data_IF_940245291759
#
_entry.id   IF_940245291759
#
_cell.length_a   1.000
_cell.length_b   1.000
_cell.length_c   1.000
_cell.angle_alpha   90.00
_cell.angle_beta   90.00
_cell.angle_gamma   90.00
#
_symmetry.space_group_name_H-M   'P 1'
#
loop_
_entity.id
_entity.type
_entity.pdbx_description
1 polymer ?
2 non-polymer ?
#
# COMPACT_ATOMS: atom_id res chain seq x y z
N UNK A 1 -12.49 -10.65 -13.99
CA UNK A 1 -12.35 -10.30 -12.55
C UNK A 1 -10.88 -9.94 -12.22
N UNK A 2 -10.64 -8.80 -11.57
CA UNK A 2 -9.29 -8.26 -11.33
C UNK A 2 -8.41 -9.13 -10.41
N UNK A 3 -7.11 -8.81 -10.40
CA UNK A 3 -6.07 -9.40 -9.55
C UNK A 3 -5.24 -8.28 -8.92
N UNK A 4 -4.97 -8.34 -7.60
CA UNK A 4 -4.37 -7.22 -6.84
C UNK A 4 -3.11 -7.65 -6.10
N UNK A 5 -1.97 -7.05 -6.44
CA UNK A 5 -0.75 -7.19 -5.65
C UNK A 5 -0.83 -6.22 -4.47
N UNK A 6 -0.65 -6.72 -3.23
CA UNK A 6 -0.84 -5.97 -1.99
C UNK A 6 0.50 -5.92 -1.26
N UNK A 7 1.25 -4.86 -1.55
CA UNK A 7 2.64 -4.72 -1.14
C UNK A 7 2.74 -4.02 0.22
N UNK A 8 3.62 -4.53 1.09
CA UNK A 8 3.69 -4.13 2.49
C UNK A 8 5.05 -3.55 2.87
N UNK A 9 5.03 -2.55 3.77
CA UNK A 9 6.22 -1.92 4.33
C UNK A 9 6.09 -1.72 5.83
N UNK A 10 6.78 -2.55 6.62
CA UNK A 10 6.71 -2.55 8.09
C UNK A 10 8.00 -3.04 8.75
N UNK A 11 8.14 -2.76 10.05
CA UNK A 11 9.17 -3.28 10.94
C UNK A 11 8.59 -3.87 12.25
N UNK A 12 7.25 -3.87 12.39
CA UNK A 12 6.53 -4.28 13.61
C UNK A 12 5.23 -5.09 13.35
N UNK A 13 4.74 -5.14 12.10
CA UNK A 13 3.63 -6.02 11.69
C UNK A 13 2.23 -5.40 11.74
N UNK A 14 2.07 -4.14 12.15
CA UNK A 14 0.74 -3.51 12.32
C UNK A 14 0.10 -3.17 10.97
N UNK A 15 0.88 -2.62 10.03
CA UNK A 15 0.43 -2.44 8.63
C UNK A 15 0.27 -3.78 7.90
N UNK A 16 1.09 -4.80 8.22
CA UNK A 16 0.92 -6.15 7.66
C UNK A 16 -0.42 -6.78 8.05
N UNK A 17 -0.87 -6.64 9.30
CA UNK A 17 -2.21 -7.09 9.73
C UNK A 17 -3.31 -6.49 8.87
N UNK A 18 -3.25 -5.18 8.60
CA UNK A 18 -4.18 -4.50 7.69
C UNK A 18 -4.08 -5.05 6.25
N UNK A 19 -2.88 -5.36 5.77
CA UNK A 19 -2.68 -5.95 4.45
C UNK A 19 -3.26 -7.39 4.33
N UNK A 20 -3.16 -8.21 5.37
CA UNK A 20 -3.81 -9.52 5.43
C UNK A 20 -5.35 -9.41 5.39
N UNK A 21 -5.93 -8.46 6.12
CA UNK A 21 -7.36 -8.12 6.02
C UNK A 21 -7.73 -7.61 4.61
N UNK A 22 -6.91 -6.75 4.00
CA UNK A 22 -7.14 -6.27 2.64
C UNK A 22 -7.17 -7.41 1.60
N UNK A 23 -6.22 -8.35 1.68
CA UNK A 23 -6.22 -9.55 0.84
C UNK A 23 -7.50 -10.37 1.04
N UNK A 24 -7.91 -10.63 2.29
CA UNK A 24 -9.12 -11.37 2.61
C UNK A 24 -10.39 -10.71 2.05
N UNK A 25 -10.55 -9.39 2.20
CA UNK A 25 -11.67 -8.62 1.67
C UNK A 25 -11.78 -8.71 0.14
N UNK A 26 -10.67 -8.52 -0.58
CA UNK A 26 -10.67 -8.53 -2.04
C UNK A 26 -10.95 -9.94 -2.56
N UNK A 27 -10.36 -10.93 -1.89
CA UNK A 27 -10.63 -12.36 -2.12
C UNK A 27 -12.11 -12.70 -1.90
N UNK A 28 -12.73 -12.20 -0.83
CA UNK A 28 -14.16 -12.42 -0.53
C UNK A 28 -15.09 -11.75 -1.55
N UNK A 29 -14.74 -10.56 -2.05
CA UNK A 29 -15.44 -9.88 -3.14
C UNK A 29 -15.26 -10.59 -4.50
N UNK A 30 -14.17 -11.35 -4.67
CA UNK A 30 -13.94 -12.27 -5.80
C UNK A 30 -12.62 -12.01 -6.56
N UNK A 31 -11.92 -10.92 -6.25
CA UNK A 31 -10.67 -10.52 -6.91
C UNK A 31 -9.49 -11.38 -6.42
N UNK A 32 -8.59 -11.79 -7.31
CA UNK A 32 -7.40 -12.60 -6.98
C UNK A 32 -6.31 -11.73 -6.34
N UNK A 33 -6.48 -11.39 -5.06
CA UNK A 33 -5.50 -10.62 -4.31
C UNK A 33 -4.29 -11.49 -3.89
N UNK A 34 -3.15 -10.85 -3.60
CA UNK A 34 -1.96 -11.52 -3.05
C UNK A 34 -1.14 -10.52 -2.23
N UNK A 35 -0.99 -10.77 -0.93
CA UNK A 35 -0.17 -9.95 -0.03
C UNK A 35 1.32 -10.32 -0.10
N UNK A 36 2.19 -9.32 0.04
CA UNK A 36 3.65 -9.45 -0.03
C UNK A 36 4.33 -8.71 1.14
N UNK A 37 4.69 -9.46 2.20
CA UNK A 37 5.35 -8.92 3.41
C UNK A 37 6.84 -8.55 3.22
N UNK A 38 7.48 -9.05 2.17
CA UNK A 38 8.89 -8.80 1.81
C UNK A 38 9.03 -8.67 0.27
N UNK A 39 8.43 -7.62 -0.34
CA UNK A 39 8.28 -7.49 -1.79
C UNK A 39 9.57 -7.11 -2.55
N UNK A 40 9.50 -7.22 -3.88
CA UNK A 40 10.55 -6.87 -4.85
C UNK A 40 9.89 -6.40 -6.16
N UNK A 41 10.61 -5.67 -7.02
CA UNK A 41 10.15 -5.28 -8.37
C UNK A 41 9.62 -6.50 -9.16
N UNK A 42 10.29 -7.65 -9.02
CA UNK A 42 9.88 -8.95 -9.61
C UNK A 42 8.46 -9.41 -9.23
N UNK A 43 7.92 -8.96 -8.10
CA UNK A 43 6.55 -9.21 -7.65
C UNK A 43 5.59 -8.04 -7.94
N UNK A 44 6.10 -6.82 -8.08
CA UNK A 44 5.34 -5.66 -8.56
C UNK A 44 5.00 -5.75 -10.07
N UNK A 45 5.96 -6.23 -10.88
CA UNK A 45 5.89 -6.35 -12.33
C UNK A 45 4.63 -7.05 -12.91
N UNK A 46 4.19 -8.22 -12.41
CA UNK A 46 3.03 -8.96 -12.92
C UNK A 46 1.66 -8.23 -12.96
N UNK A 47 1.57 -7.01 -12.42
CA UNK A 47 0.31 -6.28 -12.20
C UNK A 47 0.21 -4.93 -12.94
N UNK A 48 1.19 -4.53 -13.76
CA UNK A 48 1.11 -3.27 -14.53
C UNK A 48 -0.02 -3.27 -15.58
N UNK A 49 -0.40 -4.44 -16.10
CA UNK A 49 -1.57 -4.63 -16.97
C UNK A 49 -2.90 -4.79 -16.17
N UNK A 50 -2.84 -4.63 -14.84
CA UNK A 50 -3.89 -4.95 -13.86
C UNK A 50 -4.02 -3.81 -12.83
N UNK A 51 -4.08 -4.14 -11.54
CA UNK A 51 -4.15 -3.20 -10.42
C UNK A 51 -3.25 -3.67 -9.26
N UNK A 52 -2.89 -2.73 -8.38
CA UNK A 52 -2.01 -2.93 -7.21
C UNK A 52 -2.52 -2.12 -6.02
N UNK A 53 -1.99 -2.35 -4.82
CA UNK A 53 -2.34 -1.59 -3.62
C UNK A 53 -1.23 -1.69 -2.58
N UNK A 54 -1.11 -0.65 -1.76
CA UNK A 54 0.02 -0.42 -0.84
C UNK A 54 -0.48 -0.34 0.60
N UNK A 55 0.21 -0.98 1.53
CA UNK A 55 -0.04 -0.92 2.98
C UNK A 55 1.30 -0.73 3.69
N UNK A 56 1.67 0.51 3.99
CA UNK A 56 3.04 0.88 4.44
C UNK A 56 3.08 1.80 5.67
N UNK A 57 4.27 1.98 6.25
CA UNK A 57 4.50 2.77 7.46
C UNK A 57 5.75 3.64 7.37
N UNK A 58 6.33 4.08 8.50
CA UNK A 58 7.46 5.04 8.58
C UNK A 58 8.52 4.56 9.60
N UNK A 59 9.79 4.93 9.43
CA UNK A 59 10.92 4.55 10.31
C UNK A 59 12.02 5.63 10.32
N UNK A 60 13.13 5.38 11.02
CA UNK A 60 14.29 6.28 11.13
C UNK A 60 13.93 7.74 11.42
N UNK A 61 14.53 8.67 10.65
CA UNK A 61 14.24 10.11 10.69
C UNK A 61 12.98 10.51 9.86
N UNK A 62 12.09 9.54 9.55
CA UNK A 62 10.94 9.74 8.65
C UNK A 62 11.04 9.00 7.31
N UNK A 63 11.94 8.03 7.19
CA UNK A 63 12.23 7.22 6.00
C UNK A 63 11.21 6.08 5.80
N UNK A 64 11.26 5.42 4.64
CA UNK A 64 10.50 4.19 4.39
C UNK A 64 11.08 3.01 5.22
N UNK A 65 10.24 2.08 5.71
CA UNK A 65 10.65 0.81 6.34
C UNK A 65 11.62 0.03 5.45
N UNK A 66 12.66 -0.55 6.04
CA UNK A 66 13.69 -1.24 5.25
C UNK A 66 13.13 -2.45 4.46
N UNK A 67 12.02 -3.03 4.94
CA UNK A 67 11.24 -4.07 4.24
C UNK A 67 10.64 -3.64 2.89
N UNK A 68 10.54 -2.33 2.60
CA UNK A 68 10.02 -1.79 1.32
C UNK A 68 10.99 -0.84 0.60
N UNK A 69 12.09 -0.42 1.24
CA UNK A 69 13.19 0.31 0.57
C UNK A 69 13.63 -0.35 -0.75
N UNK A 70 13.90 -1.67 -0.85
CA UNK A 70 14.30 -2.29 -2.12
C UNK A 70 13.19 -2.33 -3.18
N UNK A 71 11.92 -2.15 -2.80
CA UNK A 71 10.80 -2.03 -3.74
C UNK A 71 10.72 -0.59 -4.26
N UNK A 72 10.87 0.38 -3.35
CA UNK A 72 10.86 1.81 -3.62
C UNK A 72 12.04 2.21 -4.53
N UNK A 73 13.29 1.81 -4.20
CA UNK A 73 14.44 2.03 -5.09
C UNK A 73 14.29 1.31 -6.45
N UNK A 74 13.79 0.07 -6.46
CA UNK A 74 13.63 -0.74 -7.67
C UNK A 74 12.66 -0.10 -8.66
N UNK A 75 11.46 0.29 -8.22
CA UNK A 75 10.47 0.97 -9.07
C UNK A 75 11.00 2.35 -9.52
N UNK A 76 11.67 3.08 -8.63
CA UNK A 76 12.18 4.43 -8.92
C UNK A 76 13.30 4.45 -9.98
N UNK A 77 14.17 3.44 -10.00
CA UNK A 77 15.40 3.42 -10.80
C UNK A 77 15.42 2.37 -11.94
N UNK A 78 14.58 1.34 -11.87
CA UNK A 78 14.53 0.21 -12.83
C UNK A 78 13.14 -0.02 -13.45
N UNK A 79 12.20 0.91 -13.23
CA UNK A 79 10.88 0.94 -13.87
C UNK A 79 10.59 2.34 -14.47
N UNK A 80 10.76 3.40 -13.66
CA UNK A 80 10.78 4.81 -14.08
C UNK A 80 9.48 5.47 -14.58
N UNK A 81 8.53 4.74 -15.17
CA UNK A 81 7.30 5.32 -15.75
C UNK A 81 6.14 4.30 -15.76
N UNK A 82 4.93 4.74 -15.38
CA UNK A 82 3.76 3.89 -15.11
C UNK A 82 2.40 4.60 -15.40
N UNK A 83 2.16 5.11 -16.63
CA UNK A 83 0.99 5.94 -16.96
C UNK A 83 -0.38 5.23 -16.83
N UNK A 84 -0.38 3.90 -16.82
CA UNK A 84 -1.55 3.02 -16.80
C UNK A 84 -1.69 2.21 -15.48
N UNK A 85 -0.77 2.39 -14.53
CA UNK A 85 -0.81 1.77 -13.20
C UNK A 85 -1.97 2.38 -12.40
N UNK A 86 -2.89 1.55 -11.89
CA UNK A 86 -4.04 1.95 -11.07
C UNK A 86 -3.97 1.24 -9.73
N UNK A 87 -4.29 1.97 -8.67
CA UNK A 87 -4.03 1.50 -7.31
C UNK A 87 -4.82 2.19 -6.19
N UNK A 88 -4.41 1.94 -4.95
CA UNK A 88 -4.89 2.55 -3.71
C UNK A 88 -3.82 2.40 -2.62
N UNK A 89 -3.89 3.22 -1.56
CA UNK A 89 -2.85 3.27 -0.51
C UNK A 89 -3.45 3.42 0.88
N UNK A 90 -2.90 2.63 1.79
CA UNK A 90 -3.12 2.72 3.23
C UNK A 90 -1.74 2.98 3.83
N UNK A 91 -1.63 3.98 4.71
CA UNK A 91 -0.43 4.28 5.46
C UNK A 91 -0.74 4.29 6.96
N UNK A 92 0.24 3.87 7.77
CA UNK A 92 0.05 3.62 9.20
C UNK A 92 1.27 4.08 9.99
N UNK A 93 1.03 4.79 11.09
CA UNK A 93 2.10 5.25 11.96
C UNK A 93 1.62 6.00 13.20
N UNK A 94 2.55 6.68 13.85
CA UNK A 94 2.32 7.41 15.10
C UNK A 94 2.08 8.91 14.85
N UNK A 95 0.90 9.39 15.22
CA UNK A 95 0.47 10.81 15.11
C UNK A 95 1.28 11.80 15.97
N UNK A 96 2.13 11.32 16.88
CA UNK A 96 2.87 12.16 17.85
C UNK A 96 3.99 13.04 17.24
N UNK A 97 4.31 12.86 15.95
CA UNK A 97 5.47 13.46 15.29
C UNK A 97 5.18 14.00 13.88
N UNK A 98 6.03 14.91 13.40
CA UNK A 98 5.84 15.69 12.15
C UNK A 98 5.79 14.81 10.89
N UNK A 99 6.56 13.72 10.85
CA UNK A 99 6.59 12.75 9.73
C UNK A 99 5.37 11.81 9.71
N UNK A 100 4.18 12.26 10.11
CA UNK A 100 2.98 11.41 10.14
C UNK A 100 2.71 10.74 8.79
N UNK A 101 2.84 9.40 8.77
CA UNK A 101 2.83 8.52 7.61
C UNK A 101 3.79 8.88 6.45
N UNK A 102 4.90 9.57 6.72
CA UNK A 102 5.82 10.06 5.67
C UNK A 102 6.44 8.92 4.83
N UNK A 103 6.63 7.73 5.39
CA UNK A 103 7.15 6.57 4.64
C UNK A 103 6.11 6.00 3.65
N UNK A 104 4.84 5.96 4.04
CA UNK A 104 3.73 5.57 3.13
C UNK A 104 3.44 6.65 2.07
N UNK A 105 3.48 7.94 2.46
CA UNK A 105 3.36 9.07 1.54
C UNK A 105 4.43 9.08 0.44
N UNK A 106 5.68 8.75 0.79
CA UNK A 106 6.76 8.54 -0.20
C UNK A 106 6.44 7.40 -1.16
N UNK A 107 5.83 6.29 -0.71
CA UNK A 107 5.40 5.23 -1.62
C UNK A 107 4.22 5.62 -2.53
N UNK A 108 3.29 6.49 -2.11
CA UNK A 108 2.29 7.05 -3.04
C UNK A 108 2.97 7.98 -4.07
N UNK A 109 3.89 8.84 -3.61
CA UNK A 109 4.71 9.69 -4.47
C UNK A 109 5.55 8.91 -5.51
N UNK A 110 6.06 7.71 -5.18
CA UNK A 110 6.75 6.79 -6.10
C UNK A 110 5.95 6.51 -7.38
N UNK A 111 4.62 6.58 -7.30
CA UNK A 111 3.71 6.20 -8.38
C UNK A 111 3.13 7.45 -9.08
N UNK A 112 2.81 8.51 -8.33
CA UNK A 112 2.40 9.79 -8.94
C UNK A 112 3.56 10.50 -9.68
N UNK A 113 4.80 10.38 -9.22
CA UNK A 113 6.00 10.81 -9.96
C UNK A 113 6.20 10.02 -11.26
N UNK A 114 5.49 8.90 -11.43
CA UNK A 114 5.50 8.04 -12.62
C UNK A 114 4.17 8.07 -13.39
N UNK A 115 3.24 8.98 -13.05
CA UNK A 115 1.97 9.22 -13.77
C UNK A 115 0.92 8.13 -13.58
N UNK A 116 1.04 7.29 -12.55
CA UNK A 116 0.00 6.35 -12.14
C UNK A 116 -1.33 7.07 -11.81
N UNK A 117 -2.45 6.33 -11.71
CA UNK A 117 -3.78 6.90 -11.60
C UNK A 117 -4.59 6.17 -10.51
N UNK A 118 -4.47 6.64 -9.26
CA UNK A 118 -5.10 6.00 -8.10
C UNK A 118 -6.63 6.01 -8.22
N UNK A 119 -7.26 4.93 -7.76
CA UNK A 119 -8.73 4.71 -7.78
C UNK A 119 -9.35 5.05 -6.41
N UNK A 120 -8.80 6.05 -5.72
CA UNK A 120 -9.19 6.45 -4.36
C UNK A 120 -8.25 7.46 -3.72
N UNK A 121 -8.40 7.67 -2.41
CA UNK A 121 -7.60 8.59 -1.59
C UNK A 121 -6.88 7.84 -0.46
N UNK A 122 -5.66 8.26 -0.15
CA UNK A 122 -4.75 7.57 0.78
C UNK A 122 -5.27 7.62 2.23
N UNK A 123 -5.42 6.44 2.84
CA UNK A 123 -5.90 6.30 4.23
C UNK A 123 -4.71 6.48 5.21
N UNK A 124 -4.90 7.27 6.28
CA UNK A 124 -3.82 7.65 7.22
C UNK A 124 -4.16 7.24 8.66
N UNK A 125 -3.62 6.10 9.10
CA UNK A 125 -3.87 5.47 10.41
C UNK A 125 -2.87 5.97 11.48
N UNK A 126 -3.40 6.31 12.65
CA UNK A 126 -2.78 6.95 13.81
C UNK A 126 -2.70 6.00 15.01
N UNK A 127 -1.88 4.94 14.88
CA UNK A 127 -1.79 3.79 15.77
C UNK A 127 -1.74 4.11 17.29
N UNK A 128 -1.02 5.17 17.68
CA UNK A 128 -0.85 5.61 19.08
C UNK A 128 -2.16 6.03 19.78
N UNK A 129 -3.23 6.28 19.01
CA UNK A 129 -4.56 6.65 19.49
C UNK A 129 -5.67 5.85 18.75
N UNK A 130 -5.29 4.80 18.02
CA UNK A 130 -6.14 3.99 17.15
C UNK A 130 -5.71 2.50 17.18
N UNK A 131 -5.89 1.80 18.32
CA UNK A 131 -5.39 0.44 18.57
C UNK A 131 -6.16 -0.68 17.85
N UNK A 132 -7.11 -0.33 16.97
CA UNK A 132 -7.99 -1.24 16.22
C UNK A 132 -8.01 -0.86 14.71
N UNK A 133 -6.84 -0.85 14.03
CA UNK A 133 -6.68 -0.31 12.67
C UNK A 133 -7.52 -1.01 11.61
N UNK A 134 -7.93 -2.25 11.86
CA UNK A 134 -8.91 -3.00 11.06
C UNK A 134 -10.19 -2.16 10.83
N UNK A 135 -10.68 -1.49 11.88
CA UNK A 135 -11.90 -0.63 11.81
C UNK A 135 -11.70 0.63 10.98
N UNK A 136 -10.45 1.04 10.73
CA UNK A 136 -10.07 2.22 9.95
C UNK A 136 -9.77 1.87 8.48
N UNK A 137 -9.64 0.59 8.14
CA UNK A 137 -9.15 0.10 6.85
C UNK A 137 -10.05 -0.91 6.15
N UNK A 138 -10.77 -1.76 6.87
CA UNK A 138 -11.69 -2.73 6.26
C UNK A 138 -12.76 -2.09 5.36
N UNK A 139 -13.57 -1.11 5.81
CA UNK A 139 -14.57 -0.47 4.95
C UNK A 139 -13.93 0.32 3.79
N UNK A 140 -12.71 0.85 3.98
CA UNK A 140 -11.92 1.48 2.91
C UNK A 140 -11.58 0.47 1.80
N UNK A 141 -11.07 -0.72 2.14
CA UNK A 141 -10.76 -1.76 1.13
C UNK A 141 -12.04 -2.31 0.52
N UNK A 142 -13.10 -2.53 1.32
CA UNK A 142 -14.39 -2.99 0.78
C UNK A 142 -14.95 -2.01 -0.26
N UNK A 143 -14.89 -0.69 0.01
CA UNK A 143 -15.25 0.35 -0.95
C UNK A 143 -14.34 0.35 -2.19
N UNK A 144 -13.03 0.46 -2.02
CA UNK A 144 -12.06 0.47 -3.13
C UNK A 144 -12.20 -0.77 -4.04
N UNK A 145 -12.48 -1.94 -3.45
CA UNK A 145 -12.74 -3.18 -4.17
C UNK A 145 -14.00 -3.18 -5.07
N UNK A 146 -14.97 -2.28 -4.84
CA UNK A 146 -16.10 -2.06 -5.77
C UNK A 146 -15.70 -1.30 -7.04
N UNK A 147 -14.55 -0.59 -7.01
CA UNK A 147 -14.07 0.27 -8.10
C UNK A 147 -13.16 -0.48 -9.11
N UNK A 148 -12.83 -1.74 -8.80
CA UNK A 148 -12.17 -2.70 -9.70
C UNK A 148 -13.13 -3.17 -10.83
N UNK A 149 -12.68 -4.14 -11.64
CA UNK A 149 -13.43 -4.77 -12.76
C UNK A 149 -14.90 -5.08 -12.45
X LIG B 1 5.25 6.88 12.32
X LIG B 1 4.80 8.05 11.78
X LIG B 1 3.80 8.12 11.12
X LIG B 1 5.49 9.15 11.96
X LIG B 1 6.59 9.25 12.69
X LIG B 1 7.11 10.35 12.76
X LIG B 1 7.09 8.01 13.29
X LIG B 1 8.30 7.97 14.04
X LIG B 1 8.94 6.70 14.09
X LIG B 1 10.31 6.69 14.36
X LIG B 1 11.03 5.50 14.31
X LIG B 1 12.53 5.58 14.48
X LIG B 1 10.37 4.31 13.99
X LIG B 1 11.15 3.01 13.85
X LIG B 1 9.00 4.32 13.73
X LIG B 1 8.25 5.51 13.77
X LIG B 1 6.91 5.57 13.41
X LIG B 1 6.38 6.79 13.03
X LIG B 1 6.08 4.33 13.35
X LIG B 1 5.77 3.75 14.76
X LIG B 1 6.72 2.72 15.10
X LIG B 1 4.31 3.21 14.91
X LIG B 1 4.10 2.80 16.27
X LIG B 1 3.89 2.05 13.95
X LIG B 1 2.49 1.85 14.17
X LIG B 1 4.60 0.68 14.17
X LIG B 1 3.92 -0.35 13.36
X LIG B 1 4.22 -0.53 11.82
X LIG B 1 3.56 0.55 11.09
X LIG B 1 3.58 -1.81 11.46
X LIG B 1 5.67 -0.64 11.54
X LIG B 1 5.17 9.97 11.48
X LIG B 1 10.81 7.63 14.56
X LIG B 1 12.94 4.69 14.98
X LIG B 1 12.96 5.66 13.47
X LIG B 1 12.83 6.46 15.04
X LIG B 1 12.08 3.18 13.31
X LIG B 1 11.38 2.60 14.84
X LIG B 1 10.57 2.26 13.30
X LIG B 1 8.53 3.39 13.46
X LIG B 1 5.13 4.54 12.85
X LIG B 1 6.58 3.57 12.73
X LIG B 1 5.88 4.58 15.48
X LIG B 1 6.50 2.44 16.02
X LIG B 1 3.65 4.05 14.71
X LIG B 1 3.19 2.42 16.29
X LIG B 1 4.04 2.37 12.91
X LIG B 1 2.26 0.93 13.88
X LIG B 1 5.65 0.73 13.91
X LIG B 1 4.50 0.39 15.21
#
# INVERSE_FOLDING_TARGET
MAEIGIFVGTMYGNSLLVAEEAEAILTAQGHKATVFEDPELSDWLPYQDKYVLVVTSTTGQGDLPDSIVPLFQGIKDSLGFQPNLRYGVIALGDSSYVNFCNGGKQFDALLQEQSAQRVGEMLLIDASENPEPETESNPWVEHWGTLLS
FMN N1 C2 O2 N3 C4 O4 C4A N5 C5A C6 C7 C7M C8 C8M C9 C9A N10 C10 C1' C2' O2' C3' O3' C4' O4' C5' O5' P O1P O2P O3P HN3 H6 HM71 HM72 HM73 HM81 HM82 HM83 H9 H1'1 H1'2 H2' HO2' H3' HO3' H4' HO4' H5'1 H5'2
#
